data_IF_979567084079
#
_entry.id   IF_979567084079
#
_cell.length_a   1.000
_cell.length_b   1.000
_cell.length_c   1.000
_cell.angle_alpha   90.00
_cell.angle_beta   90.00
_cell.angle_gamma   90.00
#
_symmetry.space_group_name_H-M   'P 1'
#
loop_
_entity.id
_entity.type
_entity.pdbx_description
1 polymer ?
#
# COMPACT_ATOMS: atom_id res chain seq x y z
N UNK A 1 25.81 -25.70 7.06
CA UNK A 1 25.36 -24.98 5.63
C UNK A 1 23.40 -25.01 5.69
N UNK A 2 23.21 -24.07 6.18
CA UNK A 2 21.85 -24.29 6.45
C UNK A 2 20.47 -23.71 5.53
N UNK A 3 19.45 -24.75 5.04
CA UNK A 3 18.78 -24.04 4.37
C UNK A 3 17.80 -23.08 4.68
N UNK A 4 18.28 -21.82 4.87
CA UNK A 4 17.28 -20.85 5.75
C UNK A 4 15.98 -20.80 4.25
N UNK A 5 15.06 -20.79 5.57
CA UNK A 5 13.84 -19.92 5.09
C UNK A 5 12.48 -20.41 4.59
N UNK A 6 12.01 -20.98 4.27
CA UNK A 6 10.56 -21.51 4.03
C UNK A 6 9.83 -20.11 4.85
N UNK A 7 9.66 -18.83 3.91
CA UNK A 7 8.05 -18.22 4.57
C UNK A 7 8.02 -17.76 3.34
N UNK A 8 6.66 -18.06 2.71
CA UNK A 8 5.85 -16.96 1.67
C UNK A 8 6.27 -15.90 1.73
N UNK A 9 6.24 -15.99 0.06
CA UNK A 9 6.00 -14.70 -1.03
C UNK A 9 5.61 -14.94 -2.25
N UNK A 10 4.22 -15.75 -2.28
CA UNK A 10 3.13 -15.88 -3.40
C UNK A 10 2.67 -14.29 -3.71
N UNK A 11 3.94 -13.52 -4.56
CA UNK A 11 3.34 -12.54 -4.76
C UNK A 11 2.25 -12.76 -6.14
N UNK A 12 1.05 -12.30 -5.68
CA UNK A 12 0.23 -12.34 -6.81
C UNK A 12 0.49 -11.30 -8.26
N UNK A 13 1.61 -11.89 -8.92
CA UNK A 13 1.40 -11.23 -10.20
C UNK A 13 0.01 -11.40 -10.79
N UNK A 14 -0.40 -10.20 -11.04
CA UNK A 14 -1.17 -9.91 -12.37
C UNK A 14 -1.51 -8.38 -13.17
N UNK A 15 -0.83 -8.29 -13.49
CA UNK A 15 -1.13 -6.54 -14.53
C UNK A 15 -2.13 -7.38 -15.26
N UNK A 16 -3.33 -6.35 -15.40
CA UNK A 16 -4.01 -5.67 -16.63
C UNK A 16 -4.26 -6.31 -17.55
N UNK A 17 -5.70 -6.68 -17.68
CA UNK A 17 -6.85 -6.91 -18.70
C UNK A 17 -7.66 -5.54 -18.34
N UNK A 18 -7.86 -4.82 -19.37
CA UNK A 18 -8.97 -3.58 -19.35
C UNK A 18 -10.46 -4.41 -19.27
N UNK A 19 -11.35 -4.42 -18.09
CA UNK A 19 -12.68 -4.66 -18.28
C UNK A 19 -13.31 -3.75 -17.27
N UNK A 20 -14.00 -2.55 -18.00
CA UNK A 20 -14.96 -1.42 -17.37
C UNK A 20 -15.90 -2.60 -16.54
N UNK A 21 -15.88 -2.36 -15.29
CA UNK A 21 -16.71 -2.77 -13.69
C UNK A 21 -15.82 -2.01 -12.55
N UNK A 22 -17.02 -1.10 -12.27
CA UNK A 22 -16.47 -1.18 -10.71
C UNK A 22 -17.13 -2.31 -9.98
N UNK A 23 -15.62 -2.59 -9.02
CA UNK A 23 -15.97 -3.10 -7.53
C UNK A 23 -16.93 -3.21 -6.76
N UNK A 24 -18.01 -3.65 -6.77
CA UNK A 24 -19.02 -3.69 -6.31
C UNK A 24 -18.39 -4.27 -5.25
N UNK A 25 -18.61 -3.79 -4.04
CA UNK A 25 -18.87 -4.50 -2.72
C UNK A 25 -19.60 -5.13 -2.29
N UNK A 26 -19.54 -6.01 -2.59
CA UNK A 26 -20.71 -7.45 -2.29
C UNK A 26 -20.66 -7.47 -0.65
N UNK A 27 -21.28 -6.56 0.51
CA UNK A 27 -21.40 -6.98 1.94
C UNK A 27 -22.06 -8.11 1.64
N UNK A 28 -22.00 -9.61 1.42
CA UNK A 28 -22.33 -10.79 2.19
C UNK A 28 -21.68 -11.22 3.60
N UNK A 29 -22.57 -10.77 4.42
CA UNK A 29 -21.97 -11.15 6.05
C UNK A 29 -23.23 -12.43 6.57
N UNK A 30 -22.75 -13.30 6.46
CA UNK A 30 -23.51 -14.80 6.88
C UNK A 30 -23.89 -14.56 8.40
N UNK A 31 -25.59 -14.75 8.33
CA UNK A 31 -26.17 -14.92 9.28
C UNK A 31 -25.49 -15.82 10.66
N UNK A 32 -24.51 -14.80 11.73
CA UNK A 32 -24.58 -15.78 12.79
C UNK A 32 -25.14 -14.57 13.68
N UNK A 33 -26.11 -15.34 14.55
CA UNK A 33 -26.86 -15.66 15.74
C UNK A 33 -25.90 -15.15 16.60
N UNK A 34 -25.41 -13.47 16.81
CA UNK A 34 -24.98 -13.20 18.60
C UNK A 34 -26.24 -12.99 19.52
N UNK A 35 -26.60 -13.93 20.14
CA UNK A 35 -27.55 -14.07 21.65
C UNK A 35 -27.09 -12.79 21.85
N UNK A 36 -27.74 -11.27 22.15
CA UNK A 36 -26.91 -10.00 22.51
C UNK A 36 -28.38 -9.13 22.79
N UNK A 37 -29.44 -10.13 23.18
CA UNK A 37 -30.61 -9.10 23.73
C UNK A 37 -30.12 -8.03 24.96
N UNK A 38 -30.00 -6.62 24.32
CA UNK A 38 -30.30 -5.72 25.80
C UNK A 38 -30.80 -4.47 23.99
N UNK A 39 -32.13 -4.37 24.59
CA UNK A 39 -32.90 -3.19 24.82
C UNK A 39 -33.06 -2.75 23.22
N UNK A 40 -33.89 -3.35 22.35
CA UNK A 40 -34.69 -2.48 21.47
C UNK A 40 -36.32 -2.26 22.55
N UNK A 41 -36.50 -0.94 22.49
CA UNK A 41 -37.36 0.36 22.76
C UNK A 41 -36.54 1.14 24.25
N UNK A 42 -36.06 2.22 23.87
CA UNK A 42 -35.78 3.21 24.12
C UNK A 42 -35.91 4.69 23.45
N UNK A 43 -35.52 4.78 22.33
CA UNK A 43 -35.42 5.91 20.88
C UNK A 43 -36.06 6.31 20.59
N UNK A 44 -37.63 5.61 20.44
CA UNK A 44 -38.93 6.26 19.64
C UNK A 44 -39.94 6.90 20.56
N UNK A 45 -39.63 6.67 21.94
CA UNK A 45 -40.70 7.00 22.92
C UNK A 45 -40.69 8.20 23.74
N UNK A 46 -39.21 8.91 23.93
CA UNK A 46 -38.68 10.05 24.99
C UNK A 46 -39.01 11.28 24.11
N UNK A 47 -38.62 11.37 22.82
CA UNK A 47 -38.76 12.43 22.13
C UNK A 47 -39.94 13.55 22.50
N UNK A 48 -41.26 12.83 23.32
CA UNK A 48 -42.62 13.67 23.35
C UNK A 48 -42.73 14.38 24.84
N UNK A 49 -41.24 13.93 25.56
CA UNK A 49 -41.14 14.16 26.82
C UNK A 49 -39.66 15.18 26.82
N UNK A 50 -38.78 15.15 26.11
CA UNK A 50 -37.85 15.64 26.36
C UNK A 50 -38.00 17.52 26.26
N UNK A 51 -37.20 17.58 27.47
CA UNK A 51 -37.47 19.62 27.61
C UNK A 51 -36.65 19.96 26.49
N UNK A 52 -36.39 21.17 26.10
CA UNK A 52 -36.13 22.29 25.36
C UNK A 52 -34.79 21.89 25.61
N UNK A 53 -34.47 22.30 26.84
CA UNK A 53 -33.18 21.89 27.38
C UNK A 53 -32.76 20.71 26.83
N UNK A 54 -32.54 19.89 27.04
CA UNK A 54 -32.37 18.17 26.64
C UNK A 54 -32.10 18.10 25.32
N UNK A 55 -33.14 18.61 24.15
CA UNK A 55 -33.10 18.84 22.54
C UNK A 55 -31.81 19.54 22.24
N UNK A 56 -31.43 21.19 23.17
CA UNK A 56 -30.22 20.84 22.50
C UNK A 56 -28.94 20.49 23.25
N UNK A 57 -29.19 19.72 24.52
CA UNK A 57 -27.94 19.20 24.43
C UNK A 57 -27.57 17.87 23.84
N UNK A 58 -28.49 17.21 23.22
CA UNK A 58 -28.78 16.00 22.30
C UNK A 58 -28.00 16.38 20.86
N UNK A 59 -28.45 17.78 20.34
CA UNK A 59 -28.03 18.53 19.42
C UNK A 59 -26.62 18.71 19.03
N UNK A 60 -26.29 19.19 20.41
CA UNK A 60 -25.24 19.58 20.67
C UNK A 60 -23.56 18.26 20.33
N UNK A 61 -24.50 16.89 21.40
CA UNK A 61 -23.86 15.83 21.29
C UNK A 61 -23.78 15.40 19.67
N UNK A 62 -24.68 15.38 19.17
CA UNK A 62 -24.85 15.10 17.75
C UNK A 62 -24.05 15.73 16.44
N UNK A 63 -23.94 17.21 16.81
CA UNK A 63 -23.02 17.70 16.37
C UNK A 63 -21.41 17.55 16.29
N UNK A 64 -20.96 17.53 17.54
CA UNK A 64 -19.38 17.44 18.00
C UNK A 64 -19.67 15.61 17.51
N UNK A 65 -20.69 14.64 17.56
CA UNK A 65 -19.63 13.35 16.72
C UNK A 65 -19.96 13.18 15.65
N UNK A 66 -20.85 14.46 14.51
CA UNK A 66 -20.63 14.19 13.35
C UNK A 66 -19.40 14.58 13.11
N UNK A 67 -19.03 16.16 13.88
CA UNK A 67 -17.39 16.44 13.14
C UNK A 67 -16.01 15.53 13.93
N UNK A 68 -16.78 14.66 14.73
CA UNK A 68 -15.44 14.15 15.23
C UNK A 68 -15.71 12.25 14.25
N UNK A 69 -17.02 11.95 13.56
CA UNK A 69 -16.75 11.29 12.72
C UNK A 69 -15.97 12.15 11.21
N UNK A 70 -16.25 12.52 10.77
CA UNK A 70 -15.67 13.60 9.43
C UNK A 70 -14.33 13.16 9.86
N UNK A 71 -13.81 14.24 11.01
CA UNK A 71 -11.96 13.83 11.20
C UNK A 71 -11.51 12.64 11.22
N UNK A 72 -12.17 11.92 11.59
CA UNK A 72 -11.82 10.35 11.69
C UNK A 72 -12.39 9.95 10.30
N UNK A 73 -12.52 10.11 9.24
CA UNK A 73 -12.72 9.34 7.95
C UNK A 73 -11.42 10.34 7.45
N UNK A 74 -11.48 11.76 7.48
CA UNK A 74 -10.62 12.37 7.25
C UNK A 74 -9.04 12.05 7.68
N UNK A 75 -9.15 11.32 8.74
CA UNK A 75 -7.46 11.11 9.22
C UNK A 75 -7.42 9.68 8.67
N UNK A 76 -8.23 8.94 8.12
CA UNK A 76 -8.45 8.01 7.46
C UNK A 76 -7.86 7.65 5.99
N UNK A 77 -8.78 8.55 5.71
CA UNK A 77 -7.90 8.78 4.51
C UNK A 77 -6.95 9.40 3.75
N UNK A 78 -6.18 10.34 4.53
CA UNK A 78 -5.40 11.18 4.76
C UNK A 78 -3.53 10.00 4.75
N UNK A 79 -4.16 9.32 5.68
CA UNK A 79 -3.06 7.41 6.03
C UNK A 79 -2.82 7.23 4.68
N UNK A 80 -4.07 6.80 4.11
CA UNK A 80 -4.14 5.23 3.26
C UNK A 80 -3.49 6.53 1.70
N UNK A 81 -4.11 7.93 1.77
CA UNK A 81 -3.17 8.54 0.30
C UNK A 81 -1.85 8.45 0.66
N UNK A 82 -1.30 8.66 1.93
CA UNK A 82 -0.28 9.28 2.40
C UNK A 82 0.99 7.52 1.93
N UNK A 83 0.11 6.69 2.31
CA UNK A 83 0.62 5.38 2.20
C UNK A 83 1.08 5.10 0.51
N UNK A 84 -0.19 5.20 0.21
CA UNK A 84 -0.13 5.16 -1.36
C UNK A 84 0.92 5.72 -2.18
N UNK A 85 1.38 7.45 -1.91
CA UNK A 85 1.86 7.96 -2.72
C UNK A 85 3.35 7.39 -2.24
N UNK A 86 3.51 6.87 -0.78
CA UNK A 86 4.77 6.20 -0.41
C UNK A 86 5.05 5.27 -1.21
N UNK A 87 4.52 4.25 -1.76
CA UNK A 87 4.24 2.96 -1.95
C UNK A 87 4.54 3.27 -4.01
N UNK A 88 3.85 4.23 -4.22
CA UNK A 88 3.86 4.81 -5.88
C UNK A 88 5.36 5.42 -5.90
N UNK A 89 5.79 6.27 -4.90
CA UNK A 89 7.64 6.67 -5.06
C UNK A 89 8.24 5.75 -4.77
N UNK A 90 7.97 4.75 -3.92
CA UNK A 90 9.53 3.79 -3.81
C UNK A 90 9.19 2.66 -5.09
N UNK A 91 8.01 2.39 -5.78
CA UNK A 91 8.05 2.07 -7.03
C UNK A 91 8.60 2.63 -8.03
N UNK A 92 8.80 3.64 -7.97
CA UNK A 92 9.21 4.61 -9.04
C UNK A 92 11.11 5.03 -8.93
N UNK A 93 11.00 4.79 -7.72
CA UNK A 93 12.91 4.44 -7.70
C UNK A 93 13.29 3.44 -7.87
N UNK A 94 12.04 2.33 -7.53
CA UNK A 94 12.96 1.15 -8.09
C UNK A 94 13.16 0.91 -9.34
N UNK A 95 12.12 1.05 -10.32
CA UNK A 95 12.67 1.29 -11.35
C UNK A 95 13.46 1.99 -12.04
N UNK A 96 13.44 3.26 -11.37
CA UNK A 96 14.95 4.03 -12.07
C UNK A 96 16.41 3.54 -11.28
N UNK A 97 16.42 2.70 -10.45
CA UNK A 97 17.54 2.24 -10.28
C UNK A 97 18.09 1.02 -10.99
N UNK A 98 16.42 -0.13 -11.37
CA UNK A 98 16.76 -1.38 -12.22
C UNK A 98 17.72 -1.08 -13.20
N UNK A 99 16.58 0.46 -14.19
CA UNK A 99 17.30 0.74 -15.57
C UNK A 99 18.78 1.50 -15.37
N UNK A 100 19.25 1.91 -14.45
CA UNK A 100 20.68 2.60 -13.85
C UNK A 100 21.27 1.17 -14.03
N UNK A 101 21.08 0.29 -12.97
CA UNK A 101 21.79 -0.96 -13.37
C UNK A 101 21.84 -1.62 -14.42
N UNK A 102 21.08 -2.07 -15.12
CA UNK A 102 21.26 -2.29 -16.87
C UNK A 102 21.95 -1.43 -17.34
N UNK A 103 22.03 0.07 -17.46
CA UNK A 103 22.66 0.44 -17.88
C UNK A 103 24.00 0.73 -17.73
N UNK A 104 24.11 0.71 -16.63
CA UNK A 104 26.00 0.34 -16.19
C UNK A 104 26.73 -1.32 -16.53
N UNK A 105 25.68 -2.44 -16.50
CA UNK A 105 25.76 -3.37 -16.88
C UNK A 105 26.05 -3.19 -18.26
N UNK A 106 25.49 -3.01 -19.41
CA UNK A 106 25.61 -2.75 -20.36
C UNK A 106 26.86 -2.04 -20.91
N UNK A 107 27.20 -1.25 -20.47
CA UNK A 107 28.65 -0.23 -20.42
C UNK A 107 29.56 -1.05 -19.93
N UNK A 108 29.96 -1.82 -18.75
CA UNK A 108 30.53 -2.77 -18.55
C UNK A 108 31.03 -4.09 -19.58
N UNK A 109 29.80 -4.52 -19.80
CA UNK A 109 29.99 -5.50 -20.90
C UNK A 109 30.67 -4.68 -22.16
N UNK A 110 30.55 -3.92 -22.71
CA UNK A 110 31.01 -3.03 -23.98
C UNK A 110 32.50 -2.72 -23.87
N UNK A 111 32.44 -2.44 -22.50
CA UNK A 111 34.19 -2.29 -22.01
C UNK A 111 35.30 -3.63 -21.83
N UNK A 112 34.56 -4.53 -21.21
CA UNK A 112 34.95 -6.12 -21.22
C UNK A 112 35.51 -6.40 -22.47
N UNK A 113 34.33 -5.97 -23.39
CA UNK A 113 35.09 -7.13 -24.99
C UNK A 113 35.70 -6.18 -25.37
N UNK A 114 35.96 -4.64 -25.37
CA UNK A 114 37.09 -3.81 -26.22
C UNK A 114 38.38 -4.34 -25.09
N UNK A 115 38.11 -4.11 -23.68
CA UNK A 115 39.52 -4.85 -23.30
C UNK A 115 39.95 -6.64 -23.75
N UNK A 116 39.27 -7.47 -23.36
CA UNK A 116 39.63 -8.61 -24.29
C UNK A 116 39.81 -8.18 -25.61
N UNK A 117 39.75 -7.80 -26.38
CA UNK A 117 40.09 -7.40 -27.61
C UNK A 117 41.50 -7.15 -28.08
N UNK A 118 41.72 -6.03 -27.30
CA UNK A 118 42.98 -5.74 -26.83
C UNK A 118 44.05 -6.31 -26.21
N UNK A 119 43.74 -7.38 -25.43
CA UNK A 119 43.88 -8.02 -24.63
C UNK A 119 45.53 -8.53 -24.91
N UNK A 120 45.34 -9.51 -26.70
CA UNK A 120 46.58 -10.28 -27.67
C UNK A 120 47.53 -9.34 -28.25
N UNK A 121 47.51 -7.75 -28.47
CA UNK A 121 48.28 -6.86 -29.10
C UNK A 121 48.82 -5.86 -27.72
N UNK A 122 48.42 -6.08 -26.13
CA UNK A 122 48.49 -5.59 -25.10
C UNK A 122 50.13 -5.91 -24.90
N UNK A 123 51.23 -4.95 -25.50
CA UNK A 123 52.58 -4.88 -24.73
C UNK A 123 52.85 -4.93 -23.13
N UNK A 124 51.94 -4.30 -22.80
CA UNK A 124 51.72 -4.65 -20.74
C UNK A 124 51.52 -5.68 -20.22
N UNK A 125 51.51 -6.83 -21.08
CA UNK A 125 51.43 -7.93 -20.78
C UNK A 125 52.40 -9.01 -20.67
N UNK A 126 53.77 -8.68 -21.28
CA UNK A 126 54.23 -9.32 -21.24
C UNK A 126 54.91 -9.50 -19.60
N UNK A 127 55.08 -10.75 -19.38
CA UNK A 127 55.91 -11.60 -17.78
C UNK A 127 56.80 -11.02 -18.20
N UNK A 128 57.67 -9.67 -17.85
CA UNK A 128 58.83 -9.50 -17.38
C UNK A 128 59.48 -10.34 -16.76
N UNK A 129 60.55 -11.34 -17.17
CA UNK A 129 61.09 -12.00 -16.12
C UNK A 129 62.44 -10.98 -15.03
N UNK A 130 62.09 -10.81 -13.99
CA UNK A 130 63.03 -11.31 -13.31
C UNK A 130 63.67 -11.92 -12.24
#
# INVERSE_FOLDING_TARGET
MDPENSTAFHICSNLTEETTSSPSLDCSSPDQSYNGAVGDSAVGHTYKHVSSEELDRIRIRRERNREAAARCRDRRRILIDTLQNETDHLEHVKTQLEEEIAALEREREILELVFEAHMPICKLNDPTPE
#
